data_IF_306938927876
#
_entry.id   IF_306938927876
#
_cell.length_a   1.000
_cell.length_b   1.000
_cell.length_c   1.000
_cell.angle_alpha   90.00
_cell.angle_beta   90.00
_cell.angle_gamma   90.00
#
_symmetry.space_group_name_H-M   'P 1'
#
loop_
_entity.id
_entity.type
_entity.pdbx_description
1 polymer ?
#
# COMPACT_ATOMS: atom_id res chain seq x y z
N UNK A 1 4.13 -16.77 -8.00
CA UNK A 1 4.57 -14.92 -8.01
C UNK A 1 3.57 -14.23 -7.51
N UNK A 2 4.00 -13.41 -6.54
CA UNK A 2 3.17 -12.65 -5.84
C UNK A 2 4.36 -11.28 -6.76
N UNK A 3 3.37 -10.35 -6.86
CA UNK A 3 3.42 -9.01 -7.33
C UNK A 3 4.85 -8.56 -6.63
N UNK A 4 5.96 -7.58 -7.14
CA UNK A 4 6.51 -6.85 -6.01
C UNK A 4 6.35 -5.61 -6.48
N UNK A 5 6.20 -4.46 -5.63
CA UNK A 5 5.93 -3.29 -5.91
C UNK A 5 6.64 -2.10 -5.31
N UNK A 6 7.26 -1.08 -6.09
CA UNK A 6 7.97 -0.03 -4.99
C UNK A 6 7.35 1.28 -5.40
N UNK A 7 7.51 2.40 -4.69
CA UNK A 7 6.98 3.32 -4.91
C UNK A 7 8.44 4.39 -4.63
N UNK A 8 8.22 5.23 -5.19
CA UNK A 8 9.44 6.44 -6.01
C UNK A 8 9.20 7.98 -6.11
N UNK A 9 10.41 8.30 -5.69
CA UNK A 9 10.20 10.00 -5.99
C UNK A 9 11.63 10.20 -6.75
N UNK A 10 11.11 10.98 -7.86
CA UNK A 10 12.67 11.47 -8.49
C UNK A 10 13.78 10.84 -9.02
N UNK A 11 13.11 9.14 -9.33
CA UNK A 11 13.81 8.09 -9.80
C UNK A 11 14.13 6.98 -8.29
N UNK A 12 14.29 7.96 -7.53
CA UNK A 12 14.73 6.65 -6.43
C UNK A 12 13.70 6.14 -5.25
N UNK A 13 13.80 4.88 -5.30
CA UNK A 13 13.00 4.39 -4.39
C UNK A 13 12.94 4.51 -3.15
N UNK A 14 11.58 4.39 -2.60
CA UNK A 14 11.73 5.04 -1.44
C UNK A 14 11.15 3.84 -0.67
N UNK A 15 10.25 3.01 -1.04
CA UNK A 15 9.70 1.76 -0.25
C UNK A 15 9.04 1.12 -1.29
N UNK A 16 9.62 -0.40 -1.09
CA UNK A 16 9.63 -1.70 -1.57
C UNK A 16 8.52 -2.47 -0.79
N UNK A 17 8.09 -3.29 -1.71
CA UNK A 17 6.62 -4.29 -0.92
C UNK A 17 6.78 -5.71 -1.57
N UNK A 18 6.95 -6.63 -1.37
CA UNK A 18 7.46 -8.15 -1.92
C UNK A 18 5.96 -9.00 -1.71
N UNK A 19 5.56 -9.60 -3.05
CA UNK A 19 4.66 -10.43 -2.90
C UNK A 19 3.35 -9.78 -2.90
N UNK A 20 2.83 -8.80 -2.07
CA UNK A 20 1.39 -8.24 -1.44
C UNK A 20 0.51 -7.90 -2.22
N UNK A 21 0.16 -8.89 -3.48
CA UNK A 21 -0.81 -8.23 -4.48
C UNK A 21 -1.86 -7.54 -4.27
N UNK A 22 -2.56 -8.52 -3.02
CA UNK A 22 -3.83 -7.89 -2.39
C UNK A 22 -3.68 -6.38 -2.13
N UNK A 23 -2.60 -5.89 -1.63
CA UNK A 23 -1.76 -4.39 -1.11
C UNK A 23 -1.75 -3.37 -2.47
N UNK A 24 -1.72 -4.06 -3.54
CA UNK A 24 -1.54 -3.47 -4.90
C UNK A 24 -2.88 -3.53 -5.34
N UNK A 25 -3.57 -4.01 -5.21
CA UNK A 25 -5.08 -3.75 -5.64
C UNK A 25 -6.18 -3.00 -5.03
N UNK A 26 -5.61 -2.69 -3.71
CA UNK A 26 -6.52 -1.66 -2.87
C UNK A 26 -6.18 -0.77 -3.76
N UNK A 27 -5.46 0.03 -4.54
CA UNK A 27 -5.23 1.58 -5.52
C UNK A 27 -6.24 1.21 -6.77
N UNK A 28 -7.24 1.57 -6.80
CA UNK A 28 -8.17 1.79 -7.62
C UNK A 28 -7.72 2.08 -9.11
N UNK A 29 -7.47 1.60 -10.28
CA UNK A 29 -7.18 1.81 -11.35
C UNK A 29 -7.91 2.44 -12.20
N UNK A 30 -9.18 2.90 -11.67
CA UNK A 30 -10.02 3.94 -12.45
C UNK A 30 -9.80 5.30 -12.22
N UNK A 31 -9.02 5.83 -11.04
CA UNK A 31 -8.60 6.94 -10.47
C UNK A 31 -7.09 7.11 -10.71
N UNK A 32 -6.28 6.76 -10.73
CA UNK A 32 -4.69 6.30 -11.01
C UNK A 32 -4.99 7.27 -12.35
N UNK A 33 -3.81 8.41 -12.27
CA UNK A 33 -3.35 9.01 -13.32
C UNK A 33 -1.95 8.45 -13.84
N UNK A 34 -1.91 7.81 -14.82
CA UNK A 34 -0.81 6.99 -15.60
C UNK A 34 0.66 7.74 -16.07
N UNK A 35 1.80 7.68 -15.04
CA UNK A 35 2.74 8.35 -15.47
C UNK A 35 3.71 8.24 -17.10
N UNK A 36 3.57 6.79 -17.65
CA UNK A 36 4.09 6.89 -18.84
C UNK A 36 3.15 5.92 -19.52
N UNK A 37 2.47 6.42 -20.94
CA UNK A 37 2.09 5.51 -21.48
C UNK A 37 2.18 3.96 -22.05
N UNK A 38 3.05 3.63 -21.89
CA UNK A 38 3.54 2.29 -21.84
C UNK A 38 3.60 1.52 -21.17
N UNK A 39 3.55 2.17 -19.96
CA UNK A 39 3.88 1.30 -18.72
C UNK A 39 2.41 1.71 -17.35
N UNK A 40 2.26 1.00 -17.05
CA UNK A 40 1.27 0.76 -16.02
C UNK A 40 1.34 1.39 -14.69
N UNK A 41 2.63 2.17 -14.51
CA UNK A 41 3.12 3.04 -13.50
C UNK A 41 2.13 4.31 -13.21
N UNK A 42 1.73 4.44 -12.06
CA UNK A 42 0.83 5.57 -11.81
C UNK A 42 0.82 6.12 -10.60
N UNK A 43 0.42 7.65 -10.97
CA UNK A 43 0.66 8.28 -9.30
C UNK A 43 0.08 8.00 -7.94
N UNK A 44 0.74 7.95 -6.84
CA UNK A 44 -0.19 7.48 -5.37
C UNK A 44 -0.34 8.89 -4.79
N UNK A 45 -1.46 9.81 -5.02
CA UNK A 45 -2.22 11.21 -4.41
C UNK A 45 -2.84 10.45 -3.01
N UNK A 46 -3.04 11.91 -2.47
CA UNK A 46 -3.95 12.25 -1.03
C UNK A 46 -4.91 11.33 -1.10
N UNK A 47 -5.54 11.43 -2.01
CA UNK A 47 -7.07 11.34 -2.14
C UNK A 47 -7.57 9.66 -2.87
N UNK A 48 -6.06 8.75 -3.18
CA UNK A 48 -6.04 7.48 -3.54
C UNK A 48 -5.64 7.06 -2.09
N UNK A 49 -4.79 7.47 -1.32
CA UNK A 49 -4.43 7.15 -0.18
C UNK A 49 -5.81 7.10 1.05
N UNK A 50 -6.47 8.15 0.43
CA UNK A 50 -7.71 8.15 1.66
C UNK A 50 -8.79 6.75 1.00
N UNK A 51 -9.34 7.10 -0.01
CA UNK A 51 -10.04 5.82 -0.68
C UNK A 51 -9.76 4.15 0.05
N UNK A 52 -8.23 4.10 -0.12
CA UNK A 52 -7.56 3.26 0.23
C UNK A 52 -7.83 2.70 2.07
N UNK A 53 -7.30 3.57 2.52
CA UNK A 53 -7.30 3.75 3.92
C UNK A 53 -8.93 3.16 4.36
N UNK A 54 -10.03 3.86 3.59
CA UNK A 54 -11.39 3.44 3.75
C UNK A 54 -11.63 1.77 3.48
N UNK A 55 -11.13 1.73 2.68
CA UNK A 55 -11.21 -0.38 2.42
C UNK A 55 -11.01 -1.09 3.69
N UNK A 56 -9.59 -0.26 3.73
CA UNK A 56 -8.79 -1.06 5.11
C UNK A 56 -9.51 -1.04 6.20
N UNK A 57 -10.10 0.07 6.38
CA UNK A 57 -11.01 -0.03 7.82
C UNK A 57 -12.34 -0.77 7.54
N UNK A 58 -12.28 -0.84 6.85
CA UNK A 58 -13.99 -1.98 6.18
C UNK A 58 -13.21 -3.57 6.44
N UNK A 59 -12.23 -3.88 6.14
CA UNK A 59 -11.63 -5.19 6.20
C UNK A 59 -11.36 -5.35 7.67
N UNK A 60 -10.26 -4.13 8.36
CA UNK A 60 -10.57 -4.75 9.54
C UNK A 60 -11.47 -4.93 10.62
N UNK A 61 -12.90 -4.17 10.27
CA UNK A 61 -13.88 -4.35 10.94
C UNK A 61 -14.51 -5.84 10.33
N UNK A 62 -14.56 -6.36 9.43
CA UNK A 62 -14.98 -7.42 8.89
C UNK A 62 -14.14 -8.58 9.44
N UNK A 63 -12.90 -8.54 9.76
CA UNK A 63 -12.00 -9.82 10.81
C UNK A 63 -12.27 -9.34 12.24
N UNK A 64 -12.94 -8.47 12.57
CA UNK A 64 -13.49 -8.42 14.48
C UNK A 64 -12.20 -7.18 14.91
N UNK A 65 -11.40 -6.71 13.73
CA UNK A 65 -9.68 -5.89 14.25
C UNK A 65 -9.93 -4.56 15.02
N UNK A 66 -11.50 -4.23 14.88
CA UNK A 66 -11.59 -2.53 14.94
C UNK A 66 -11.26 -1.80 16.38
N UNK A 67 -10.55 -2.32 17.17
CA UNK A 67 -10.53 -2.26 18.39
C UNK A 67 -8.93 -2.21 18.25
N UNK A 68 -8.10 -2.88 17.85
CA UNK A 68 -6.57 -2.66 17.56
C UNK A 68 -6.26 -1.92 17.34
N UNK A 69 -5.33 -1.36 18.64
CA UNK A 69 -4.50 -0.40 18.10
C UNK A 69 -3.34 -0.97 16.80
N UNK A 70 -3.02 -0.15 16.19
CA UNK A 70 -1.99 -0.36 15.05
C UNK A 70 -0.77 0.17 15.18
N UNK A 71 0.27 -0.84 15.44
CA UNK A 71 1.99 0.13 15.89
C UNK A 71 2.01 0.75 14.35
N UNK A 72 2.30 2.10 14.51
CA UNK A 72 2.90 3.07 13.39
C UNK A 72 4.26 2.31 12.58
N UNK A 73 5.13 1.11 13.18
CA UNK A 73 6.24 0.35 12.68
C UNK A 73 5.76 -0.50 12.17
N UNK A 74 4.50 -1.25 12.04
CA UNK A 74 3.90 -2.73 12.13
C UNK A 74 4.35 -2.88 10.58
N UNK A 75 4.49 -1.92 9.59
CA UNK A 75 4.91 -2.08 8.03
C UNK A 75 5.97 -2.52 7.45
N UNK A 76 7.36 -2.87 8.89
CA UNK A 76 8.51 -2.87 8.23
C UNK A 76 8.30 -4.98 8.78
N UNK A 77 7.28 -5.53 9.02
CA UNK A 77 6.78 -6.80 8.95
C UNK A 77 6.63 -6.97 7.54
N UNK A 78 5.57 -6.33 6.66
CA UNK A 78 5.66 -7.17 5.06
C UNK A 78 6.85 -7.20 4.61
N UNK A 79 8.12 -7.59 4.86
CA UNK A 79 9.32 -7.73 4.48
C UNK A 79 9.16 -9.56 4.47
N UNK A 80 9.02 -9.97 6.18
CA UNK A 80 8.90 -10.99 6.25
C UNK A 80 7.42 -12.04 6.76
N UNK A 81 6.10 -11.45 5.65
CA UNK A 81 4.81 -11.48 5.59
C UNK A 81 4.97 -12.15 4.26
N UNK A 82 4.30 -13.53 3.81
CA UNK A 82 4.05 -13.74 2.92
C UNK A 82 2.47 -14.14 2.56
N UNK A 83 1.35 -12.48 2.00
CA UNK A 83 0.06 -12.81 1.96
C UNK A 83 -0.69 -14.08 1.61
N UNK A 84 0.06 -14.91 0.83
CA UNK A 84 -0.86 -16.48 0.73
C UNK A 84 -0.94 -17.23 1.68
N UNK A 85 0.07 -17.26 2.66
CA UNK A 85 0.41 -18.42 4.00
C UNK A 85 -0.20 -17.03 5.27
N UNK A 86 -0.28 -16.11 5.50
CA UNK A 86 -0.26 -15.67 6.64
C UNK A 86 -1.87 -15.36 6.90
N UNK A 87 -2.15 -14.75 8.18
CA UNK A 87 -3.33 -14.23 8.18
C UNK A 87 -3.82 -13.45 7.94
N UNK A 88 -5.29 -12.85 7.12
CA UNK A 88 -5.66 -11.46 7.74
C UNK A 88 -5.28 -10.63 8.76
N UNK A 89 -5.55 -11.07 9.74
CA UNK A 89 -5.34 -10.83 11.29
C UNK A 89 -3.64 -10.24 11.27
N UNK A 90 -2.69 -11.09 11.06
CA UNK A 90 -1.69 -10.26 10.55
C UNK A 90 -1.05 -9.36 9.72
N UNK A 91 -1.55 -9.76 8.52
CA UNK A 91 -1.43 -8.42 7.47
C UNK A 91 -1.80 -7.14 7.47
N UNK A 92 -3.15 -7.25 7.58
CA UNK A 92 -3.88 -5.80 7.62
C UNK A 92 -3.49 -4.72 8.53
N UNK A 93 -2.75 -5.07 9.72
CA UNK A 93 -2.76 -3.81 10.79
C UNK A 93 -0.95 -3.47 10.08
N UNK A 94 -0.04 -4.38 9.32
CA UNK A 94 0.85 -3.69 8.54
C UNK A 94 0.61 -2.87 6.98
N UNK A 95 -0.40 -3.47 6.68
CA UNK A 95 -1.15 -2.54 5.72
C UNK A 95 -1.50 -1.18 6.37
N UNK A 96 -2.24 -1.04 7.21
CA UNK A 96 -2.61 -0.25 7.90
C UNK A 96 -1.56 1.22 8.00
N UNK A 97 -0.86 0.63 8.63
CA UNK A 97 0.63 1.53 8.97
C UNK A 97 1.38 1.70 7.98
N UNK A 98 1.64 0.97 6.94
CA UNK A 98 2.17 1.36 5.24
C UNK A 98 1.14 2.30 4.88
N UNK A 99 -0.04 2.16 4.91
CA UNK A 99 -0.95 3.27 3.96
C UNK A 99 -0.30 4.48 4.85
N UNK A 100 -0.56 5.02 6.14
CA UNK A 100 -0.78 5.75 6.65
C UNK A 100 1.12 6.22 6.81
N UNK A 101 1.90 5.30 6.49
CA UNK A 101 3.04 5.98 6.53
C UNK A 101 3.46 6.32 4.66
N UNK A 102 3.08 6.35 3.81
CA UNK A 102 2.40 6.29 2.23
C UNK A 102 1.63 7.84 2.29
N UNK A 103 1.16 8.27 3.49
CA UNK A 103 0.36 9.30 3.42
C UNK A 103 1.34 10.33 4.08
N UNK A 104 1.93 10.22 4.67
CA UNK A 104 2.70 11.13 6.02
C UNK A 104 3.80 11.55 4.92
N UNK A 105 4.01 10.56 4.17
CA UNK A 105 5.25 10.75 3.20
C UNK A 105 4.54 12.26 2.01
N UNK A 106 3.66 11.68 1.23
CA UNK A 106 2.84 12.27 0.06
C UNK A 106 2.24 14.04 0.58
N UNK A 107 1.83 13.68 1.71
CA UNK A 107 1.70 15.45 2.66
C UNK A 107 2.80 16.20 3.05
N UNK A 108 3.87 15.65 2.89
CA UNK A 108 5.03 15.98 3.23
C UNK A 108 5.78 16.95 2.01
N UNK A 109 5.84 15.63 0.70
CA UNK A 109 6.83 15.71 -0.28
C UNK A 109 5.99 15.63 -1.56
N UNK A 110 4.82 15.57 -1.61
CA UNK A 110 4.29 15.70 -2.65
C UNK A 110 3.80 14.07 -3.28
N UNK A 111 2.96 13.67 -4.04
CA UNK A 111 2.87 12.70 -5.12
C UNK A 111 4.11 11.49 -5.04
N UNK A 112 3.82 9.98 -5.40
CA UNK A 112 4.94 9.40 -5.52
C UNK A 112 4.09 8.39 -6.65
N UNK A 113 5.52 7.77 -7.27
CA UNK A 113 4.86 6.92 -8.18
C UNK A 113 5.06 5.72 -7.67
N UNK A 114 3.95 4.46 -8.29
CA UNK A 114 3.58 3.27 -7.65
C UNK A 114 4.12 2.42 -8.91
N UNK A 115 5.34 1.92 -9.48
CA UNK A 115 5.49 1.10 -10.64
C UNK A 115 5.86 -0.63 -9.49
N UNK A 116 5.16 -1.81 -10.58
CA UNK A 116 5.52 -3.27 -10.60
C UNK A 116 6.20 -3.49 -11.37
N UNK A 117 6.67 -4.77 -10.74
CA UNK A 117 7.51 -5.99 -11.36
C UNK A 117 6.73 -7.26 -11.19
N UNK A 118 6.49 -8.08 -12.73
CA UNK A 118 6.05 -8.89 -12.46
C UNK A 118 7.39 -10.26 -12.29
#
# INVERSE_FOLDING_TARGET
>A
MGLDVGYYRNHEELYYVRGHYELFCLFDSSKAEIVYEDYDDFYVTEDMLDDVAVKLEGWLKSEGLSAVVIDPNAYRKLDDLNERTDSWADLLPCYVAFIAKLRDDVERNGPLVCSYSA
#
